data_IF_798211797004
#
_entry.id   IF_798211797004
#
_cell.length_a   1.000
_cell.length_b   1.000
_cell.length_c   1.000
_cell.angle_alpha   90.00
_cell.angle_beta   90.00
_cell.angle_gamma   90.00
#
_symmetry.space_group_name_H-M   'P 1'
#
loop_
_entity.id
_entity.type
_entity.pdbx_description
1 polymer ?
#
# COMPACT_ATOMS: atom_id res chain seq x y z
N UNK A 1 13.13 -6.09 43.65
CA UNK A 1 13.78 -6.73 42.42
C UNK A 1 12.39 -6.02 41.89
N UNK A 2 11.91 -5.25 40.88
CA UNK A 2 11.03 -4.91 39.72
C UNK A 2 11.46 -4.83 38.72
N UNK A 3 12.10 -5.92 37.77
CA UNK A 3 12.31 -6.25 36.29
C UNK A 3 10.93 -5.41 35.88
N UNK A 4 11.16 -4.47 35.34
CA UNK A 4 9.96 -3.02 34.59
C UNK A 4 10.36 -3.57 33.30
N UNK A 5 9.60 -4.79 32.54
CA UNK A 5 10.18 -4.89 31.14
C UNK A 5 10.20 -4.11 30.20
N UNK A 6 11.21 -4.00 29.62
CA UNK A 6 11.45 -3.06 27.97
C UNK A 6 10.14 -3.03 27.54
N UNK A 7 8.99 -2.08 27.81
CA UNK A 7 7.70 -1.65 26.81
C UNK A 7 8.07 -0.07 26.08
N UNK A 8 9.61 -0.13 25.44
CA UNK A 8 9.16 0.59 24.12
C UNK A 8 8.59 1.92 24.13
N UNK A 9 7.94 2.89 24.93
CA UNK A 9 7.23 3.85 24.61
C UNK A 9 7.81 4.52 25.99
N UNK A 10 8.99 6.06 25.51
CA UNK A 10 8.86 6.94 26.84
C UNK A 10 7.05 7.65 27.27
N UNK A 11 6.87 7.48 28.58
CA UNK A 11 5.30 8.22 28.82
C UNK A 11 4.97 9.32 28.09
N UNK A 12 6.11 10.07 27.33
CA UNK A 12 5.62 11.30 26.85
C UNK A 12 5.34 11.23 25.59
N UNK A 13 5.74 10.32 24.88
CA UNK A 13 5.22 9.95 23.43
C UNK A 13 3.61 8.87 23.89
N UNK A 14 3.20 7.99 24.99
CA UNK A 14 1.49 7.93 24.89
C UNK A 14 0.86 8.85 25.17
N UNK A 15 1.33 9.77 25.90
CA UNK A 15 0.72 10.95 26.03
C UNK A 15 0.20 11.64 24.62
N UNK A 16 1.18 12.01 24.48
CA UNK A 16 1.31 12.26 22.49
C UNK A 16 0.30 11.70 21.93
N UNK A 17 0.44 10.58 21.94
CA UNK A 17 -0.61 9.88 20.94
C UNK A 17 -2.08 10.00 21.41
N UNK A 18 -2.25 9.65 22.42
CA UNK A 18 -3.48 9.94 23.30
C UNK A 18 -3.79 11.45 22.88
N UNK A 19 -3.03 12.48 23.02
CA UNK A 19 -3.52 13.75 23.49
C UNK A 19 -3.76 14.51 21.36
N UNK A 20 -3.17 13.53 20.28
CA UNK A 20 -2.79 14.55 19.10
C UNK A 20 -3.24 13.45 18.13
N UNK A 21 -3.12 12.01 18.89
CA UNK A 21 -3.37 10.75 17.91
C UNK A 21 -1.57 10.43 17.18
N UNK A 22 -1.77 9.22 16.86
CA UNK A 22 -0.46 9.11 16.43
C UNK A 22 -0.20 9.05 15.03
N UNK A 23 0.69 10.07 14.73
CA UNK A 23 0.81 11.02 13.18
C UNK A 23 1.69 10.10 12.18
N UNK A 24 2.66 9.56 13.51
CA UNK A 24 3.79 8.43 12.59
C UNK A 24 2.72 7.32 12.03
N UNK A 25 2.29 6.68 12.57
CA UNK A 25 1.19 5.45 11.85
C UNK A 25 0.47 5.86 10.84
N UNK A 26 -0.26 6.97 11.32
CA UNK A 26 -1.62 7.77 10.24
C UNK A 26 -0.35 7.72 8.86
N UNK A 27 0.50 8.44 8.90
CA UNK A 27 1.44 8.89 7.81
C UNK A 27 1.68 7.40 6.95
N UNK A 28 2.22 6.69 7.88
CA UNK A 28 2.60 5.46 7.20
C UNK A 28 1.51 4.61 6.29
N UNK A 29 0.21 4.83 7.04
CA UNK A 29 -1.09 4.26 6.36
C UNK A 29 -1.64 4.83 5.08
N UNK A 30 -1.18 6.04 5.10
CA UNK A 30 -1.66 6.97 4.06
C UNK A 30 -0.26 6.76 2.75
N UNK A 31 0.48 6.61 3.28
CA UNK A 31 1.85 6.57 2.10
C UNK A 31 1.21 5.40 1.62
N UNK A 32 1.05 3.29 2.36
CA UNK A 32 1.03 2.75 1.99
C UNK A 32 -0.20 2.88 1.11
N UNK A 33 -1.26 3.52 1.22
CA UNK A 33 -2.69 3.28 0.23
C UNK A 33 -2.36 4.18 -0.78
N UNK A 34 -1.24 5.04 -0.70
CA UNK A 34 -1.07 6.16 -1.54
C UNK A 34 -0.37 5.11 -2.81
N UNK A 35 1.05 4.17 -2.23
CA UNK A 35 1.64 3.16 -3.22
C UNK A 35 0.70 2.52 -3.81
N UNK A 36 -0.09 1.86 -3.17
CA UNK A 36 -1.17 0.88 -4.01
C UNK A 36 -2.06 1.58 -4.87
N UNK A 37 -2.34 2.80 -4.70
CA UNK A 37 -3.37 3.54 -5.64
C UNK A 37 -2.62 3.96 -7.03
N UNK A 38 -1.54 4.43 -6.82
CA UNK A 38 -0.37 4.79 -7.67
C UNK A 38 -0.27 3.69 -8.68
N UNK A 39 0.40 2.39 -8.02
CA UNK A 39 0.50 1.17 -8.75
C UNK A 39 -0.46 0.66 -9.69
N UNK A 40 -1.55 0.62 -9.05
CA UNK A 40 -2.72 -0.15 -9.56
C UNK A 40 -3.17 1.32 -10.78
N UNK A 41 -3.36 2.05 -10.60
CA UNK A 41 -3.22 3.21 -11.56
C UNK A 41 -2.44 3.34 -12.57
N UNK A 42 -0.96 2.69 -12.39
CA UNK A 42 0.13 2.93 -13.38
C UNK A 42 0.32 1.48 -14.19
N UNK A 43 -0.84 0.50 -13.63
CA UNK A 43 -0.61 -1.07 -14.32
C UNK A 43 -1.63 -0.86 -15.29
N UNK A 44 -0.97 -0.71 -16.86
CA UNK A 44 -1.34 -0.83 -17.92
C UNK A 44 -1.82 -2.31 -18.60
N UNK A 45 -1.50 -3.25 -17.63
CA UNK A 45 -1.11 -4.90 -18.20
C UNK A 45 -2.29 -5.22 -18.90
N UNK A 46 -3.59 -4.36 -18.60
CA UNK A 46 -4.75 -5.12 -18.87
C UNK A 46 -5.19 -4.54 -20.70
N UNK A 47 -4.28 -3.27 -20.88
CA UNK A 47 -4.58 -2.94 -22.48
C UNK A 47 -3.29 -3.69 -23.31
N UNK A 48 -2.54 -4.32 -22.53
CA UNK A 48 -1.42 -5.24 -23.60
C UNK A 48 -1.95 -6.13 -23.42
N UNK A 49 -2.95 -7.22 -22.60
CA UNK A 49 -3.59 -7.95 -22.87
C UNK A 49 -4.90 -7.96 -23.75
N UNK A 50 -5.32 -7.19 -23.73
CA UNK A 50 -6.42 -6.42 -24.72
C UNK A 50 -6.06 -6.74 -25.95
N UNK A 51 -4.91 -5.89 -26.61
CA UNK A 51 -4.64 -6.00 -27.59
C UNK A 51 -3.41 -7.17 -28.40
N UNK A 52 -2.79 -7.94 -27.43
CA UNK A 52 -2.29 -9.19 -27.81
C UNK A 52 -3.52 -10.45 -28.17
N UNK A 53 -4.43 -10.26 -27.38
CA UNK A 53 -5.90 -10.85 -27.75
C UNK A 53 -6.51 -10.49 -28.92
N UNK A 54 -6.63 -9.15 -29.36
CA UNK A 54 -7.09 -9.22 -30.90
C UNK A 54 -6.65 -9.37 -32.34
N UNK A 55 -4.70 -9.15 -31.66
CA UNK A 55 -3.97 -9.73 -32.47
C UNK A 55 -4.18 -11.04 -33.00
N UNK A 56 -4.28 -12.11 -31.68
CA UNK A 56 -4.41 -13.62 -31.98
C UNK A 56 -6.23 -13.86 -32.65
N UNK A 57 -6.60 -13.06 -32.62
CA UNK A 57 -8.11 -13.36 -33.25
C UNK A 57 -7.67 -12.89 -34.59
N UNK A 58 -7.03 -11.59 -34.87
CA UNK A 58 -6.71 -11.13 -36.49
C UNK A 58 -5.96 -11.79 -37.07
N UNK A 59 -5.23 -12.56 -36.95
CA UNK A 59 -3.60 -13.75 -37.07
C UNK A 59 -4.62 -15.43 -37.10
N UNK A 60 -5.72 -15.52 -36.83
CA UNK A 60 -6.30 -16.97 -36.73
C UNK A 60 -6.27 -17.72 -37.73
N UNK A 61 -6.10 -18.41 -38.33
CA UNK A 61 -5.88 -18.79 -39.66
C UNK A 61 -7.09 -19.72 -39.97
N UNK A 62 -7.74 -20.30 -38.99
CA UNK A 62 -8.59 -21.01 -38.77
C UNK A 62 -10.20 -20.43 -38.45
N UNK A 63 -9.78 -18.85 -38.79
CA UNK A 63 -11.80 -18.07 -38.57
C UNK A 63 -12.84 -18.78 -38.75
#
# INVERSE_FOLDING_TARGET
MNTVETSGHSPIYERLIQERGDVVSESRKAAELTQRVARDALDWSGLQRSQSAREERAFSPFG
#
